data_IF_351083321988
#
_entry.id   IF_351083321988
#
_cell.length_a   1.000
_cell.length_b   1.000
_cell.length_c   1.000
_cell.angle_alpha   90.00
_cell.angle_beta   90.00
_cell.angle_gamma   90.00
#
_symmetry.space_group_name_H-M   'P 1'
#
loop_
_entity.id
_entity.type
_entity.pdbx_description
1 polymer ?
#
# COMPACT_ATOMS: atom_id res chain seq x y z
N UNK A 1 33.71 43.55 9.42
CA UNK A 1 32.80 43.20 10.35
C UNK A 1 32.16 41.94 10.13
N UNK A 2 32.08 41.11 10.32
CA UNK A 2 31.11 40.01 10.28
C UNK A 2 29.89 40.43 10.42
N UNK A 3 28.88 39.56 9.59
CA UNK A 3 27.46 38.95 10.20
C UNK A 3 27.67 37.57 9.33
N UNK A 4 27.55 36.58 10.05
CA UNK A 4 26.86 35.20 9.22
C UNK A 4 25.60 34.71 10.34
N UNK A 5 24.51 34.94 8.89
CA UNK A 5 23.26 34.25 9.48
C UNK A 5 22.68 33.27 8.78
N UNK A 6 23.19 32.07 8.59
CA UNK A 6 22.26 30.85 7.78
C UNK A 6 21.13 31.03 7.50
N UNK A 7 20.34 30.86 6.94
CA UNK A 7 19.02 30.67 6.86
C UNK A 7 18.70 29.26 6.79
N UNK A 8 18.58 28.65 8.20
CA UNK A 8 17.92 27.21 8.07
C UNK A 8 16.10 27.15 8.11
N UNK A 9 16.50 26.64 6.12
CA UNK A 9 15.30 26.19 6.21
C UNK A 9 14.70 25.24 7.32
N UNK A 10 13.77 25.66 7.82
CA UNK A 10 13.19 25.10 9.06
C UNK A 10 11.97 23.74 8.30
N UNK A 11 12.34 22.99 7.52
CA UNK A 11 11.58 22.16 6.94
C UNK A 11 10.72 21.47 8.36
N UNK A 12 9.69 21.94 8.51
CA UNK A 12 8.31 22.11 9.57
C UNK A 12 7.96 19.89 8.72
N UNK A 13 8.47 19.16 9.87
CA UNK A 13 7.56 17.96 9.39
C UNK A 13 6.69 17.64 9.86
N UNK A 14 5.35 17.87 9.10
CA UNK A 14 3.64 18.09 9.40
C UNK A 14 3.84 15.69 10.30
N UNK A 15 4.04 16.21 11.57
CA UNK A 15 3.79 14.99 12.56
C UNK A 15 2.28 14.34 12.24
N UNK A 16 1.68 13.55 11.81
CA UNK A 16 0.33 12.62 11.75
C UNK A 16 -0.03 12.19 12.76
N UNK A 17 -0.58 13.45 13.55
CA UNK A 17 -1.32 12.97 14.85
C UNK A 17 -2.52 12.70 14.49
N UNK A 18 -2.78 11.82 14.95
CA UNK A 18 -4.04 11.42 14.95
C UNK A 18 -5.22 11.34 15.76
N UNK A 19 -5.39 12.85 16.02
CA UNK A 19 -6.35 13.27 17.01
C UNK A 19 -7.11 14.81 16.36
N UNK A 20 -8.36 14.56 16.01
CA UNK A 20 -8.68 15.90 15.39
C UNK A 20 -8.50 17.20 15.07
N UNK A 21 -8.11 17.81 14.05
CA UNK A 21 -8.04 18.79 13.37
C UNK A 21 -8.50 19.77 14.22
N UNK A 22 -9.33 19.81 15.51
CA UNK A 22 -9.26 20.62 16.03
C UNK A 22 -8.87 20.63 17.34
N UNK A 23 -7.81 20.45 17.18
CA UNK A 23 -6.99 20.66 18.76
C UNK A 23 -7.10 21.80 19.19
N UNK A 24 -6.66 21.92 20.36
CA UNK A 24 -6.39 23.43 20.98
C UNK A 24 -4.93 24.01 20.43
N UNK A 25 -4.52 23.21 19.82
CA UNK A 25 -2.93 23.68 19.20
C UNK A 25 -3.76 24.46 17.14
N UNK A 26 -4.46 23.51 16.91
CA UNK A 26 -5.09 24.11 15.73
C UNK A 26 -5.58 25.18 15.64
N UNK A 27 -6.69 25.50 16.99
CA UNK A 27 -7.15 26.64 17.29
C UNK A 27 -5.96 27.92 17.24
N UNK A 28 -5.11 27.79 18.30
CA UNK A 28 -4.19 29.24 18.60
C UNK A 28 -3.44 29.44 17.12
N UNK A 29 -3.12 28.08 16.10
CA UNK A 29 -2.54 28.86 15.12
C UNK A 29 -3.82 29.45 14.23
N UNK A 30 -4.56 29.04 14.24
CA UNK A 30 -5.34 29.78 13.89
C UNK A 30 -6.17 31.01 14.08
N UNK A 31 -5.90 31.50 15.44
CA UNK A 31 -6.18 32.41 16.10
C UNK A 31 -4.84 33.47 15.72
N UNK A 32 -3.75 32.93 15.82
CA UNK A 32 -2.42 33.41 15.44
C UNK A 32 -2.06 34.25 14.09
N UNK A 33 -2.79 33.37 13.34
CA UNK A 33 -2.03 33.96 11.93
C UNK A 33 -3.64 34.10 11.01
N UNK A 34 -4.95 34.49 12.07
CA UNK A 34 -6.36 35.54 11.34
C UNK A 34 -6.39 34.40 9.98
N UNK A 35 -6.37 33.25 10.58
CA UNK A 35 -6.94 32.11 9.08
C UNK A 35 -8.36 31.62 9.69
N UNK A 36 -8.83 31.88 8.33
CA UNK A 36 -10.55 31.01 8.43
C UNK A 36 -10.48 29.93 7.58
N UNK A 37 -10.94 28.41 8.46
CA UNK A 37 -10.90 27.41 8.27
C UNK A 37 -12.24 27.34 7.72
N UNK A 38 -11.88 26.59 6.07
CA UNK A 38 -13.37 26.90 5.06
C UNK A 38 -13.97 25.42 5.50
N UNK A 39 -13.10 24.35 5.55
CA UNK A 39 -13.03 23.07 5.32
C UNK A 39 -11.92 22.04 5.75
N UNK A 40 -12.08 20.82 6.48
CA UNK A 40 -11.36 20.31 7.40
C UNK A 40 -11.59 18.65 6.22
N UNK A 41 -10.30 18.41 6.02
CA UNK A 41 -9.92 17.00 5.43
C UNK A 41 -9.77 16.13 6.42
N UNK A 42 -10.51 14.56 6.54
CA UNK A 42 -9.95 13.54 7.66
C UNK A 42 -10.13 12.62 7.33
N UNK A 43 -9.49 11.42 7.77
CA UNK A 43 -8.94 10.03 7.15
C UNK A 43 -10.74 9.20 7.53
N UNK A 44 -11.61 9.64 7.49
CA UNK A 44 -13.00 9.25 7.76
C UNK A 44 -13.31 8.05 8.94
N UNK A 45 -12.63 8.41 9.99
CA UNK A 45 -12.57 7.33 11.13
C UNK A 45 -13.74 7.92 11.52
N UNK A 46 -14.67 6.57 11.86
CA UNK A 46 -15.94 6.76 13.28
C UNK A 46 -16.29 7.74 14.05
N UNK A 47 -15.23 8.47 15.06
CA UNK A 47 -14.80 8.88 15.52
C UNK A 47 -14.77 10.33 15.51
N UNK A 48 -14.07 10.40 13.78
CA UNK A 48 -13.74 11.80 13.68
C UNK A 48 -14.99 12.54 13.07
N UNK A 49 -15.47 11.57 12.10
CA UNK A 49 -17.06 11.82 11.97
C UNK A 49 -18.09 12.20 12.60
N UNK A 50 -18.55 11.96 13.65
CA UNK A 50 -19.04 12.25 14.27
C UNK A 50 -18.55 13.51 15.18
N UNK A 51 -17.56 13.45 15.49
CA UNK A 51 -16.74 14.96 16.16
C UNK A 51 -16.81 16.30 15.23
N UNK A 52 -16.56 15.82 13.63
CA UNK A 52 -17.28 16.75 12.86
C UNK A 52 -18.46 17.12 12.79
N UNK A 53 -19.59 15.68 12.97
CA UNK A 53 -20.40 16.22 12.78
C UNK A 53 -21.34 17.07 13.72
N UNK A 54 -20.59 17.43 14.92
CA UNK A 54 -20.94 18.07 16.42
C UNK A 54 -20.06 19.50 16.48
N UNK A 55 -19.37 19.64 15.37
CA UNK A 55 -18.37 20.81 15.75
C UNK A 55 -19.18 21.57 14.87
N UNK A 56 -19.69 23.12 15.27
CA UNK A 56 -20.14 23.58 15.26
C UNK A 56 -19.14 25.32 14.45
N UNK A 57 -18.09 25.06 14.18
CA UNK A 57 -16.91 25.91 14.13
C UNK A 57 -16.35 25.25 13.12
N UNK A 58 -16.20 24.27 11.96
CA UNK A 58 -16.27 23.84 11.16
C UNK A 58 -17.08 23.66 9.73
N UNK A 59 -17.58 24.49 8.92
CA UNK A 59 -18.93 24.93 8.12
C UNK A 59 -18.74 23.82 7.67
N UNK A 60 -17.78 23.00 7.18
CA UNK A 60 -17.52 21.93 6.19
C UNK A 60 -16.30 20.66 6.40
N UNK A 61 -16.52 19.56 5.94
CA UNK A 61 -15.55 18.23 6.34
C UNK A 61 -15.74 17.66 5.40
N UNK A 62 -14.53 17.04 5.06
CA UNK A 62 -14.85 15.92 3.66
C UNK A 62 -13.71 14.91 4.26
N UNK A 63 -14.24 13.76 3.93
CA UNK A 63 -13.60 12.22 3.71
C UNK A 63 -11.96 12.49 2.63
N UNK A 64 -11.05 11.62 3.34
CA UNK A 64 -10.00 11.69 2.41
C UNK A 64 -10.47 10.53 1.44
N UNK A 65 -10.64 11.46 0.37
CA UNK A 65 -10.66 10.52 -1.15
C UNK A 65 -9.72 9.28 -1.11
N UNK A 66 -8.40 9.53 -0.91
CA UNK A 66 -7.39 8.21 -0.53
C UNK A 66 -7.49 7.48 0.53
N UNK A 67 -7.95 7.46 1.60
CA UNK A 67 -8.51 6.77 2.76
C UNK A 67 -9.95 6.18 2.22
N UNK A 68 -10.85 6.62 1.51
CA UNK A 68 -11.35 6.19 1.00
C UNK A 68 -11.48 4.91 0.07
N UNK A 69 -10.46 5.08 -1.01
CA UNK A 69 -9.91 4.37 -1.89
C UNK A 69 -9.05 3.02 -1.71
N UNK A 70 -8.69 3.66 -0.14
CA UNK A 70 -7.72 2.58 0.66
C UNK A 70 -8.76 1.47 1.35
N UNK A 71 -9.81 1.99 1.82
CA UNK A 71 -10.54 1.06 2.43
C UNK A 71 -11.42 0.50 1.43
N UNK A 72 -11.78 0.78 0.36
CA UNK A 72 -12.31 0.03 -1.12
C UNK A 72 -11.50 -1.01 -1.56
N UNK A 73 -10.00 -0.63 -1.43
CA UNK A 73 -9.13 -1.74 -1.87
C UNK A 73 -8.67 -2.88 -0.82
N UNK A 74 -8.74 -2.79 1.01
CA UNK A 74 -9.13 -3.57 1.68
C UNK A 74 -9.93 -4.90 1.47
N UNK A 75 -11.38 -4.01 1.29
CA UNK A 75 -12.38 -4.44 1.72
C UNK A 75 -12.33 -5.68 0.13
N UNK A 76 -11.84 -4.99 -1.21
CA UNK A 76 -11.50 -6.16 -2.20
C UNK A 76 -10.37 -7.30 -1.91
N UNK A 77 -9.23 -6.81 -1.12
CA UNK A 77 -8.81 -8.10 -0.67
C UNK A 77 -9.52 -9.38 0.51
N UNK A 78 -10.06 -8.84 1.50
CA UNK A 78 -10.87 -9.61 1.97
C UNK A 78 -12.09 -10.52 1.22
N UNK A 79 -12.24 -10.09 0.15
CA UNK A 79 -13.26 -11.31 -0.51
C UNK A 79 -12.34 -12.75 -0.48
N UNK A 80 -13.26 -13.82 -0.51
CA UNK A 80 -13.13 -15.01 -0.12
C UNK A 80 -11.62 -15.72 -1.25
N UNK A 81 -12.21 -15.48 -2.39
CA UNK A 81 -11.63 -16.33 -3.74
C UNK A 81 -9.45 -15.52 -3.56
N UNK A 82 -10.10 -13.82 -3.44
CA UNK A 82 -8.62 -13.25 -3.54
C UNK A 82 -7.92 -13.22 -2.13
N UNK A 83 -8.72 -13.31 -0.67
CA UNK A 83 -7.94 -13.84 0.39
C UNK A 83 -7.15 -15.16 0.08
N UNK A 84 -7.81 -15.96 -0.09
CA UNK A 84 -7.27 -17.47 -1.13
C UNK A 84 -6.56 -17.58 -1.45
N UNK A 85 -6.40 -16.43 -2.61
CA UNK A 85 -5.11 -16.42 -3.63
C UNK A 85 -4.00 -15.91 -2.77
N UNK A 86 -4.69 -14.93 -2.06
CA UNK A 86 -3.10 -13.88 -1.22
C UNK A 86 -2.53 -15.17 -0.53
N UNK A 87 -2.95 -15.71 0.30
CA UNK A 87 -2.63 -16.87 1.44
C UNK A 87 -1.95 -18.03 0.46
N UNK A 88 -2.65 -18.23 -0.56
CA UNK A 88 -1.57 -19.04 -1.45
C UNK A 88 -0.22 -18.68 -1.67
N UNK A 89 -0.03 -17.42 -2.19
CA UNK A 89 0.78 -16.42 -2.52
C UNK A 89 1.99 -16.37 -1.56
N UNK A 90 1.78 -16.03 -0.33
CA UNK A 90 2.46 -16.06 0.41
C UNK A 90 2.57 -17.47 0.97
N UNK A 91 2.13 -18.49 0.93
CA UNK A 91 2.65 -19.87 1.39
C UNK A 91 4.15 -19.81 0.01
N UNK A 92 3.99 -19.70 -1.25
CA UNK A 92 5.00 -20.04 -2.16
C UNK A 92 5.91 -18.71 -1.76
N UNK A 93 5.76 -17.93 -1.63
CA UNK A 93 7.00 -16.33 -0.97
C UNK A 93 7.63 -17.17 0.14
N UNK A 94 6.61 -17.65 1.31
CA UNK A 94 7.42 -17.89 2.70
C UNK A 94 8.26 -19.05 2.07
N UNK A 95 7.85 -19.97 1.19
CA UNK A 95 8.79 -21.63 0.97
C UNK A 95 10.19 -21.21 0.39
N UNK A 96 10.15 -19.76 -0.40
CA UNK A 96 11.39 -19.43 -1.49
C UNK A 96 12.29 -18.33 -0.40
N UNK A 97 11.81 -17.83 0.88
CA UNK A 97 12.36 -16.76 2.12
C UNK A 97 13.11 -17.91 2.52
N UNK A 98 12.34 -19.06 3.04
CA UNK A 98 12.98 -19.81 4.13
C UNK A 98 13.89 -20.77 3.69
N UNK A 99 14.01 -21.28 2.45
CA UNK A 99 14.60 -22.55 1.59
C UNK A 99 16.23 -21.57 1.20
N UNK A 100 17.27 -22.08 1.37
CA UNK A 100 18.02 -21.36 0.71
C UNK A 100 18.60 -22.28 -0.21
N UNK A 101 17.86 -23.41 -0.26
CA UNK A 101 17.96 -24.45 -1.75
C UNK A 101 17.29 -23.62 -2.87
N UNK A 102 16.18 -23.25 -2.47
CA UNK A 102 14.97 -22.44 -3.40
C UNK A 102 15.06 -21.36 -3.81
N UNK A 103 16.07 -20.35 -2.90
CA UNK A 103 16.55 -18.99 -3.52
C UNK A 103 17.56 -19.59 -4.17
N UNK A 104 18.11 -20.38 -4.42
CA UNK A 104 19.08 -20.67 -5.05
C UNK A 104 19.25 -21.19 -6.84
N UNK A 105 18.04 -22.08 -6.55
CA UNK A 105 17.92 -22.52 -7.76
C UNK A 105 16.57 -21.95 -8.43
N UNK A 106 15.57 -20.76 -7.85
CA UNK A 106 15.29 -19.52 -8.09
C UNK A 106 16.86 -18.65 -9.11
N UNK A 107 17.08 -18.47 -8.57
CA UNK A 107 18.17 -17.37 -8.86
C UNK A 107 18.47 -18.20 -10.49
N UNK A 108 19.30 -19.05 -10.17
CA UNK A 108 19.28 -19.64 -11.27
C UNK A 108 18.29 -20.51 -12.65
N UNK A 109 17.20 -20.32 -12.13
CA UNK A 109 15.98 -20.35 -13.04
C UNK A 109 15.98 -19.10 -13.79
N UNK A 110 15.89 -17.69 -13.00
CA UNK A 110 15.54 -16.46 -13.58
C UNK A 110 16.87 -16.24 -14.49
N UNK A 111 18.14 -16.51 -14.46
CA UNK A 111 19.37 -16.38 -14.99
C UNK A 111 19.11 -17.26 -16.88
N UNK A 112 18.94 -18.44 -16.53
CA UNK A 112 18.24 -19.63 -17.06
C UNK A 112 17.14 -18.97 -18.09
N UNK A 113 15.90 -18.08 -17.56
CA UNK A 113 15.10 -17.63 -18.72
C UNK A 113 15.13 -16.77 -19.27
N UNK A 114 16.21 -15.55 -18.54
CA UNK A 114 16.41 -14.32 -19.49
C UNK A 114 16.05 -13.27 -18.35
N UNK A 115 15.23 -13.32 -17.59
CA UNK A 115 14.54 -12.75 -16.39
C UNK A 115 15.44 -11.67 -15.42
N UNK A 116 15.00 -10.85 -15.16
CA UNK A 116 15.60 -9.54 -13.88
C UNK A 116 15.31 -10.67 -12.89
N UNK A 117 16.38 -10.70 -12.12
CA UNK A 117 16.81 -11.12 -10.70
C UNK A 117 16.32 -10.51 -9.84
N UNK A 118 15.02 -11.14 -9.08
CA UNK A 118 14.65 -10.30 -8.11
C UNK A 118 14.40 -11.78 -6.84
N UNK A 119 14.50 -11.05 -5.73
CA UNK A 119 13.80 -11.28 -4.65
C UNK A 119 12.59 -11.63 -4.27
N UNK A 120 11.81 -12.72 -3.98
CA UNK A 120 10.77 -12.92 -3.23
C UNK A 120 10.91 -12.10 -1.93
N UNK A 121 9.08 -11.31 -1.66
CA UNK A 121 9.10 -10.31 -0.75
C UNK A 121 7.96 -10.85 0.29
N UNK A 122 8.16 -10.84 1.48
CA UNK A 122 6.96 -11.08 2.18
C UNK A 122 6.04 -9.74 2.25
N UNK A 123 4.61 -9.85 2.29
CA UNK A 123 3.70 -8.88 2.65
C UNK A 123 3.39 -8.43 4.25
N UNK A 124 3.22 -6.97 4.50
CA UNK A 124 2.73 -6.77 5.84
C UNK A 124 1.21 -6.71 5.51
N UNK A 125 0.86 -7.57 6.26
CA UNK A 125 -0.57 -8.26 6.30
C UNK A 125 -1.76 -6.43 6.70
N UNK A 126 -0.89 -6.02 7.24
CA UNK A 126 -1.54 -4.51 7.32
C UNK A 126 -1.41 -3.10 6.70
N UNK A 127 -0.49 -3.43 5.87
CA UNK A 127 -0.70 -2.21 4.40
C UNK A 127 -0.62 -3.18 2.94
N UNK A 128 -1.64 -2.97 2.84
CA UNK A 128 -1.96 -3.69 1.51
C UNK A 128 -1.14 -3.46 0.22
N UNK A 129 -0.32 -2.09 0.38
CA UNK A 129 0.61 -1.63 -0.76
C UNK A 129 1.85 -2.71 -0.83
N UNK A 130 2.06 -3.52 0.39
CA UNK A 130 3.13 -4.73 0.68
C UNK A 130 2.67 -5.81 -0.33
N UNK A 131 0.96 -6.02 0.49
CA UNK A 131 0.33 -7.22 -0.72
C UNK A 131 0.29 -7.09 -2.16
N UNK A 132 0.16 -6.27 -2.42
CA UNK A 132 0.39 -5.44 -4.03
C UNK A 132 1.69 -5.99 -4.73
N UNK A 133 2.52 -5.28 -3.84
CA UNK A 133 4.17 -5.62 -3.88
C UNK A 133 4.64 -6.79 -4.17
N UNK A 134 4.00 -7.50 -3.22
CA UNK A 134 4.28 -9.32 -3.14
C UNK A 134 3.64 -9.93 -4.46
N UNK A 135 2.39 -9.77 -4.30
CA UNK A 135 1.57 -9.99 -5.48
C UNK A 135 2.37 -10.00 -7.04
N UNK A 136 2.77 -8.78 -7.29
CA UNK A 136 3.20 -8.29 -8.42
C UNK A 136 4.62 -9.00 -8.66
N UNK A 137 5.81 -9.09 -7.44
CA UNK A 137 6.84 -9.44 -7.75
C UNK A 137 6.90 -11.20 -7.92
N UNK A 138 5.55 -11.94 -7.32
CA UNK A 138 5.73 -13.27 -7.75
C UNK A 138 5.14 -13.21 -8.86
N UNK A 139 4.21 -12.87 -9.56
CA UNK A 139 3.79 -12.80 -11.05
C UNK A 139 4.63 -12.62 -12.27
N UNK A 140 5.25 -11.54 -11.99
CA UNK A 140 6.72 -11.44 -12.79
C UNK A 140 7.73 -12.47 -12.69
N UNK A 141 7.66 -13.12 -11.34
CA UNK A 141 8.19 -14.35 -11.33
C UNK A 141 7.86 -16.08 -11.48
N UNK A 142 6.68 -15.86 -11.86
CA UNK A 142 5.59 -16.57 -12.03
C UNK A 142 6.59 -17.94 -12.52
N UNK A 143 7.48 -17.73 -14.05
CA UNK A 143 7.85 -18.96 -14.99
C UNK A 143 9.15 -19.48 -13.81
N UNK A 144 9.84 -18.65 -13.42
CA UNK A 144 10.58 -19.58 -12.55
C UNK A 144 10.69 -19.77 -11.24
N UNK A 145 9.57 -19.48 -10.75
CA UNK A 145 8.75 -20.14 -9.66
C UNK A 145 8.33 -21.29 -10.01
N UNK A 146 7.26 -21.58 -11.12
CA UNK A 146 6.84 -22.35 -11.17
C UNK A 146 7.90 -23.65 -12.09
N UNK A 147 8.83 -23.42 -12.90
CA UNK A 147 10.04 -24.34 -12.88
C UNK A 147 10.44 -24.75 -11.77
N UNK A 148 11.28 -24.14 -10.78
CA UNK A 148 11.51 -24.77 -9.25
C UNK A 148 10.53 -25.37 -8.35
N UNK A 149 8.93 -25.17 -8.40
CA UNK A 149 7.80 -25.93 -7.74
C UNK A 149 7.95 -27.17 -8.21
N UNK A 150 8.19 -27.22 -9.70
CA UNK A 150 8.39 -28.64 -10.19
C UNK A 150 9.42 -29.80 -10.50
N UNK A 151 10.55 -29.36 -9.75
CA UNK A 151 11.85 -29.69 -9.90
C UNK A 151 11.99 -30.28 -8.76
N UNK A 152 11.57 -31.83 -8.72
CA UNK A 152 11.88 -32.24 -7.53
C UNK A 152 12.93 -32.86 -6.44
N UNK A 153 13.81 -32.56 -7.24
CA UNK A 153 15.21 -32.30 -6.80
C UNK A 153 15.35 -31.06 -5.64
N UNK A 154 14.61 -30.17 -6.15
CA UNK A 154 14.81 -29.01 -4.93
C UNK A 154 13.42 -28.65 -4.17
N UNK A 155 11.95 -28.85 -4.72
CA UNK A 155 10.64 -29.28 -4.18
C UNK A 155 10.40 -30.66 -3.95
N UNK A 156 9.77 -31.32 -2.76
CA UNK A 156 9.46 -32.45 -2.40
C UNK A 156 7.92 -32.45 -2.99
N UNK A 157 7.36 -33.47 -3.77
CA UNK A 157 6.23 -33.65 -4.08
C UNK A 157 4.67 -33.39 -3.07
N UNK A 158 5.45 -33.63 -2.19
CA UNK A 158 4.31 -33.32 -0.89
C UNK A 158 4.49 -31.64 -0.35
N UNK A 159 5.03 -30.79 -0.32
CA UNK A 159 5.42 -29.91 -0.40
C UNK A 159 4.54 -29.14 -1.57
N UNK A 160 5.23 -29.40 -2.82
CA UNK A 160 4.35 -29.51 -4.38
C UNK A 160 2.84 -28.95 -4.36
N UNK A 161 2.57 -30.12 -3.27
CA UNK A 161 0.80 -30.09 -3.36
C UNK A 161 0.25 -28.83 -2.25
N UNK A 162 1.10 -28.31 -1.72
CA UNK A 162 0.59 -27.36 -0.59
C UNK A 162 0.87 -26.11 -0.91
N UNK A 163 2.21 -25.63 -2.14
CA UNK A 163 2.52 -24.30 -2.48
C UNK A 163 1.96 -24.36 -3.86
N UNK A 164 1.52 -25.64 -4.75
CA UNK A 164 0.60 -24.98 -6.15
C UNK A 164 -0.31 -24.41 -6.44
N UNK A 165 -0.45 -22.98 -6.40
CA UNK A 165 -1.18 -22.42 -7.25
C UNK A 165 -2.11 -22.73 -8.28
N UNK A 166 -3.55 -22.59 -8.30
CA UNK A 166 -4.11 -23.31 -9.16
C UNK A 166 -4.28 -21.94 -10.01
N UNK A 167 -4.39 -22.32 -11.62
CA UNK A 167 -4.64 -21.60 -12.50
C UNK A 167 -5.47 -20.25 -12.08
N UNK A 168 -6.97 -20.33 -11.66
CA UNK A 168 -7.55 -19.53 -11.38
C UNK A 168 -6.62 -18.43 -10.47
N UNK A 169 -6.16 -19.20 -9.56
CA UNK A 169 -5.46 -18.29 -8.92
C UNK A 169 -4.15 -17.13 -9.02
N UNK A 170 -3.57 -17.39 -10.23
CA UNK A 170 -2.78 -17.13 -10.98
C UNK A 170 -3.46 -15.80 -11.77
N UNK A 171 -4.32 -16.21 -12.33
CA UNK A 171 -5.62 -14.86 -12.75
C UNK A 171 -5.97 -14.05 -11.78
N UNK A 172 -6.86 -14.64 -10.62
CA UNK A 172 -6.90 -13.39 -9.42
C UNK A 172 -5.99 -12.69 -8.57
N UNK A 173 -4.69 -12.91 -8.69
CA UNK A 173 -3.35 -12.34 -8.77
C UNK A 173 -3.08 -10.76 -9.68
N UNK A 174 -4.91 -10.36 -10.22
CA UNK A 174 -5.11 -9.02 -11.22
C UNK A 174 -3.95 -8.12 -10.86
N UNK A 175 -3.09 -8.11 -11.51
CA UNK A 175 -2.42 -6.98 -11.44
C UNK A 175 -2.50 -5.84 -12.50
N UNK A 176 -3.59 -6.03 -13.39
CA UNK A 176 -3.70 -5.04 -14.50
C UNK A 176 -4.47 -4.10 -13.65
N UNK A 177 -5.74 -4.45 -12.85
CA UNK A 177 -6.62 -3.46 -12.18
C UNK A 177 -6.07 -2.92 -10.88
N UNK A 178 -4.99 -3.93 -10.22
CA UNK A 178 -4.62 -3.37 -8.68
C UNK A 178 -3.45 -2.08 -9.22
N UNK A 179 -2.99 -2.07 -10.08
CA UNK A 179 -1.60 -1.17 -10.67
C UNK A 179 -2.26 0.51 -10.72
N UNK A 180 -3.52 0.31 -11.51
CA UNK A 180 -4.00 1.87 -11.58
C UNK A 180 -4.56 2.52 -10.00
N UNK A 181 -5.09 1.53 -8.94
CA UNK A 181 -5.21 1.35 -7.88
C UNK A 181 -4.38 1.93 -6.84
N UNK A 182 -3.23 1.02 -6.87
CA UNK A 182 -2.17 1.45 -6.46
C UNK A 182 -1.34 2.88 -6.74
N UNK A 183 -1.13 3.29 -7.59
CA UNK A 183 -0.60 4.45 -8.60
C UNK A 183 -1.49 5.75 -7.67
N UNK A 184 -2.69 5.33 -8.12
CA UNK A 184 -3.61 6.30 -7.76
C UNK A 184 -3.73 6.57 -6.57
N UNK A 185 -3.54 5.80 -5.30
CA UNK A 185 -3.34 5.98 -3.84
C UNK A 185 -1.75 6.50 -3.87
N UNK A 186 -0.43 6.02 -4.30
CA UNK A 186 0.37 6.85 -4.14
C UNK A 186 0.46 8.25 -4.63
N UNK A 187 -0.28 8.80 -5.51
CA UNK A 187 -0.24 10.04 -6.09
C UNK A 187 -1.69 10.29 -5.22
N UNK A 188 -2.34 10.40 -4.40
CA UNK A 188 -3.50 10.55 -3.45
C UNK A 188 -3.11 10.92 -2.16
N UNK A 189 -1.85 10.26 -2.03
CA UNK A 189 -0.77 10.68 -0.40
C UNK A 189 -0.01 11.49 -0.51
N UNK A 190 0.68 11.86 -1.96
CA UNK A 190 1.73 12.99 -2.17
C UNK A 190 1.69 14.29 -1.61
N UNK A 191 2.07 15.35 -1.28
CA UNK A 191 1.81 16.25 -0.85
C UNK A 191 1.41 17.40 -1.80
N UNK A 192 1.31 17.23 -3.21
CA UNK A 192 1.00 18.11 -3.87
C UNK A 192 -0.04 17.86 -5.32
N UNK A 193 -1.21 17.64 -3.93
CA UNK A 193 -2.62 17.07 -4.94
C UNK A 193 -3.42 18.35 -4.31
N UNK A 194 -4.57 18.96 -5.10
CA UNK A 194 -5.39 19.70 -5.37
C UNK A 194 -6.90 19.19 -5.17
N UNK A 195 -8.01 19.76 -4.57
CA UNK A 195 -8.93 19.19 -4.73
C UNK A 195 -9.74 18.73 -6.33
N UNK A 196 -9.63 19.37 -6.48
CA UNK A 196 -9.40 19.39 -8.47
C UNK A 196 -9.37 18.23 -9.22
N UNK A 197 -8.57 16.97 -8.64
CA UNK A 197 -8.34 15.76 -9.49
C UNK A 197 -8.75 14.63 -9.23
N UNK A 198 -9.84 15.19 -7.47
CA UNK A 198 -10.43 13.95 -6.93
C UNK A 198 -12.15 14.33 -7.88
N UNK A 199 -12.58 15.66 -7.51
CA UNK A 199 -13.81 16.15 -8.76
C UNK A 199 -13.50 17.24 -9.78
N UNK A 200 -13.41 16.45 -11.01
CA UNK A 200 -13.03 17.58 -12.44
C UNK A 200 -14.27 18.19 -12.21
N UNK A 201 -13.96 19.80 -12.13
CA UNK A 201 -15.11 20.88 -12.64
C UNK A 201 -15.32 20.64 -14.04
N UNK A 202 -16.62 20.20 -14.01
CA UNK A 202 -17.65 20.09 -15.54
C UNK A 202 -18.35 21.48 -15.36
#
# INVERSE_FOLDING_TARGET
>A
MNDKSGGAANHYHARETHRCAYSPEAQRNNEEWDLVVCCTIHDDASSMNLAMELCEQVPHHLGCAGHTVQLAIEAGLHLPEIAKTTDAARRVVSHFRHSSVAVCALKKRQEQLGVKVHKLQNDCATRWNSTFTMLERLYEQRLPVQAVLADETVTKVSIRRSLAMRERQWELVLIPVIRPLAKATTIMCGENLGLSFISPCY
#
